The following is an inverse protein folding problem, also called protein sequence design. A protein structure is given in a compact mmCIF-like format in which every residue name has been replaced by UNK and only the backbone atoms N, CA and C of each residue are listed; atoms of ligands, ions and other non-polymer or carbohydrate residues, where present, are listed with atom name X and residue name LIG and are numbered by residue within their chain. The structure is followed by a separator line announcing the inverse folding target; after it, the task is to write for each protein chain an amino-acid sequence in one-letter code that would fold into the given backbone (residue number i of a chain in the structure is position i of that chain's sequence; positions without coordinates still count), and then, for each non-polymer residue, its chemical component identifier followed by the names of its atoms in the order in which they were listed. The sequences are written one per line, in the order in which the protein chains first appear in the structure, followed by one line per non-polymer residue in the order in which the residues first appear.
data_IF_838161433415
#
_entry.id   IF_838161433415
#
_cell.length_a   1.000
_cell.length_b   1.000
_cell.length_c   1.000
_cell.angle_alpha   90.00
_cell.angle_beta   90.00
_cell.angle_gamma   90.00
#
_symmetry.space_group_name_H-M   'P 1'
#
loop_
_entity.id
_entity.type
_entity.pdbx_description
1 polymer ?
#
# COMPACT_ATOMS: atom_id res chain seq x y z
N UNK A 1 -10.14 7.17 11.66
CA UNK A 1 -9.96 6.59 9.76
C UNK A 1 -10.72 7.08 9.50
N UNK A 2 -10.53 7.62 8.03
CA UNK A 2 -11.55 7.89 7.12
C UNK A 2 -11.83 6.48 6.45
N UNK A 3 -13.49 6.12 6.31
CA UNK A 3 -13.93 4.98 5.69
C UNK A 3 -13.14 4.93 4.25
N UNK A 4 -12.92 3.29 3.50
CA UNK A 4 -12.86 3.06 2.54
C UNK A 4 -13.81 3.20 1.69
N UNK A 5 -13.05 3.54 0.23
CA UNK A 5 -13.90 4.37 -0.54
C UNK A 5 -13.13 2.84 -2.18
N UNK A 6 -14.09 1.95 -1.86
CA UNK A 6 -13.80 1.40 -3.36
C UNK A 6 -13.30 2.03 -4.68
N UNK A 7 -14.11 2.63 -4.99
CA UNK A 7 -13.99 3.91 -6.25
C UNK A 7 -12.87 4.61 -5.94
N UNK A 8 -12.00 4.85 -5.04
CA UNK A 8 -10.93 5.70 -4.67
C UNK A 8 -9.38 4.52 -3.92
N UNK A 9 -9.72 4.52 -3.24
CA UNK A 9 -9.02 3.07 -2.20
C UNK A 9 -9.01 1.97 -2.97
N UNK A 10 -7.16 1.71 -3.15
CA UNK A 10 -6.91 0.31 -3.53
C UNK A 10 -7.18 -0.59 -2.74
N UNK A 11 -8.24 -1.66 -2.79
CA UNK A 11 -8.62 -3.03 -2.32
C UNK A 11 -8.99 -4.00 -2.82
N UNK A 12 -8.47 -5.22 -2.28
CA UNK A 12 -8.77 -6.17 -2.98
C UNK A 12 -9.16 -7.17 -1.28
N UNK A 13 -9.49 -8.26 -1.80
CA UNK A 13 -10.07 -9.29 -0.69
C UNK A 13 -11.48 -9.66 -1.08
N UNK A 14 -12.24 -10.07 -0.02
CA UNK A 14 -13.27 -10.08 -0.11
C UNK A 14 -14.54 -8.97 0.47
N UNK A 15 -15.51 -8.43 0.01
CA UNK A 15 -16.18 -7.34 0.06
C UNK A 15 -17.03 -7.26 1.49
N UNK A 16 -16.97 -8.49 2.08
CA UNK A 16 -18.16 -8.81 3.07
C UNK A 16 -16.77 -9.38 4.08
N UNK A 17 -15.27 -9.50 4.05
CA UNK A 17 -14.32 -9.57 4.75
C UNK A 17 -14.27 -8.72 5.96
N UNK A 18 -13.38 -8.82 7.04
CA UNK A 18 -12.61 -8.02 8.19
C UNK A 18 -11.81 -7.32 7.10
N UNK A 19 -12.20 -5.76 7.39
CA UNK A 19 -10.99 -4.56 6.90
C UNK A 19 -9.69 -4.50 7.48
N UNK A 20 -9.26 -4.51 6.67
CA UNK A 20 -7.19 -4.31 7.29
C UNK A 20 -6.72 -3.38 6.42
N UNK A 21 -6.49 -2.02 7.08
CA UNK A 21 -6.03 -0.96 6.10
C UNK A 21 -4.52 -0.79 6.19
N UNK A 22 -3.63 -0.54 5.63
CA UNK A 22 -2.38 0.00 5.70
C UNK A 22 -2.17 0.99 5.63
N UNK A 23 -1.13 2.04 5.92
CA UNK A 23 -0.87 2.77 5.93
C UNK A 23 0.85 2.70 5.77
N UNK A 24 1.46 2.81 4.50
CA UNK A 24 2.23 2.29 4.40
C UNK A 24 3.81 2.92 3.33
N UNK A 25 4.53 2.49 3.51
CA UNK A 25 6.18 3.54 2.46
C UNK A 25 7.08 2.35 1.97
N UNK A 26 6.73 2.26 0.67
CA UNK A 26 7.27 1.55 -0.35
C UNK A 26 8.96 0.97 0.19
N UNK A 27 10.02 2.03 0.85
CA UNK A 27 11.17 2.11 1.02
C UNK A 27 11.47 1.55 2.56
N UNK A 28 10.18 1.78 3.46
CA UNK A 28 10.31 1.60 4.81
C UNK A 28 10.59 -0.12 4.85
N UNK A 29 11.62 -0.85 5.55
CA UNK A 29 11.58 -2.12 5.88
C UNK A 29 10.37 -2.81 6.74
N UNK A 30 10.13 -2.78 7.78
CA UNK A 30 9.22 -2.31 8.19
C UNK A 30 7.33 -2.65 7.61
N UNK A 31 7.64 -1.94 6.82
CA UNK A 31 6.22 -2.05 5.70
C UNK A 31 6.25 -3.38 4.91
N UNK A 32 7.56 -3.65 4.44
CA UNK A 32 8.04 -4.57 3.38
C UNK A 32 7.73 -5.99 4.61
N UNK A 33 8.04 -6.04 5.71
CA UNK A 33 7.81 -7.19 6.88
C UNK A 33 6.36 -7.42 6.76
N UNK A 34 5.36 -6.15 7.14
CA UNK A 34 4.19 -6.21 7.26
C UNK A 34 3.30 -6.71 5.93
N UNK A 35 4.02 -5.85 4.72
CA UNK A 35 3.74 -6.60 3.24
C UNK A 35 3.82 -8.57 3.20
N UNK A 36 4.51 -9.02 3.80
CA UNK A 36 4.72 -10.84 3.75
C UNK A 36 3.97 -11.03 4.42
N UNK A 37 3.70 -10.70 5.73
CA UNK A 37 2.98 -11.11 6.43
C UNK A 37 1.22 -11.18 6.42
N UNK A 38 0.67 -9.92 5.84
CA UNK A 38 -0.48 -9.63 5.40
C UNK A 38 -0.93 -10.45 4.08
N UNK A 39 0.41 -11.00 2.75
CA UNK A 39 0.50 -12.31 2.33
C UNK A 39 -0.19 -13.40 3.02
N UNK A 40 0.55 -13.88 4.05
CA UNK A 40 0.47 -15.05 4.18
C UNK A 40 -1.44 -15.01 5.34
N UNK A 41 -1.70 -13.55 5.95
CA UNK A 41 -3.24 -13.81 6.14
C UNK A 41 -3.90 -14.27 5.09
N UNK A 42 -3.96 -13.19 4.11
CA UNK A 42 -4.53 -13.40 2.92
C UNK A 42 -4.63 -14.77 2.18
N UNK A 43 -3.52 -15.56 2.22
CA UNK A 43 -4.00 -16.82 1.47
C UNK A 43 -4.44 -17.81 2.69
N UNK A 44 -4.72 -17.48 3.76
CA UNK A 44 -5.34 -18.41 4.81
C UNK A 44 -6.81 -17.46 5.04
N UNK A 45 -7.32 -16.74 4.79
CA UNK A 45 -8.42 -16.35 5.03
C UNK A 45 -9.28 -16.55 3.55
N UNK A 46 -8.32 -15.99 3.00
CA UNK A 46 -9.56 -15.55 1.51
C UNK A 46 -10.52 -14.57 1.49
N UNK A 47 -11.32 -14.94 1.48
CA UNK A 47 -12.59 -13.76 1.24
C UNK A 47 -13.19 -13.69 2.51
N UNK A 48 -12.54 -13.74 3.66
CA UNK A 48 -13.12 -13.25 4.90
C UNK A 48 -11.92 -12.35 5.88
N UNK A 49 -11.06 -11.61 4.68
CA UNK A 49 -10.15 -10.30 4.85
C UNK A 49 -10.48 -9.89 3.79
N UNK A 50 -10.42 -8.24 4.30
CA UNK A 50 -10.45 -7.45 3.14
C UNK A 50 -9.68 -6.42 3.25
N UNK A 51 -8.51 -5.80 2.35
CA UNK A 51 -7.51 -5.64 2.36
C UNK A 51 -7.35 -4.21 1.77
N UNK A 52 -7.06 -2.98 2.45
CA UNK A 52 -6.38 -1.63 1.94
C UNK A 52 -5.36 -1.20 2.20
N UNK A 53 -4.69 -0.63 0.85
CA UNK A 53 -3.00 0.08 0.81
C UNK A 53 -4.04 1.56 0.70
N UNK A 54 -3.48 2.41 1.33
CA UNK A 54 -3.17 3.98 1.47
C UNK A 54 -1.40 3.96 1.79
N UNK A 55 -1.10 5.10 0.93
CA UNK A 55 0.35 5.67 0.66
C UNK A 55 0.76 6.58 2.00
N UNK A 56 1.57 6.36 2.52
CA UNK A 56 2.48 7.16 3.61
C UNK A 56 3.86 7.22 3.56
N UNK A 57 4.53 8.21 2.36
CA UNK A 57 5.70 8.14 2.45
C UNK A 57 6.39 8.80 3.16
N UNK A 58 7.62 8.39 4.13
CA UNK A 58 8.69 9.34 5.13
C UNK A 58 9.52 10.08 4.19
N UNK A 59 9.23 10.91 3.29
CA UNK A 59 10.02 11.31 2.39
C UNK A 59 11.53 12.05 3.31
N UNK A 60 11.39 12.57 4.19
CA UNK A 60 12.62 12.88 4.87
C UNK A 60 13.65 11.85 5.04
N UNK A 61 13.23 10.61 5.38
CA UNK A 61 14.00 9.50 5.95
C UNK A 61 14.28 8.21 4.72
N UNK A 62 13.23 8.12 3.69
CA UNK A 62 13.14 7.59 2.41
C UNK A 62 12.85 8.27 1.32
N UNK A 63 13.86 7.91 0.43
CA UNK A 63 14.53 9.45 -0.40
C UNK A 63 13.35 8.72 -1.54
N UNK A 64 13.44 7.69 -1.79
CA UNK A 64 12.43 7.02 -2.98
C UNK A 64 11.12 6.62 -3.04
N UNK A 65 10.63 7.26 -1.82
CA UNK A 65 9.26 6.56 -1.02
C UNK A 65 7.68 7.08 -1.98
N UNK A 66 8.52 8.03 -2.07
CA UNK A 66 7.63 9.41 -3.27
C UNK A 66 7.64 8.51 -4.59
N UNK A 67 8.93 8.32 -5.01
CA UNK A 67 8.58 7.64 -6.71
C UNK A 67 8.07 6.75 -6.87
N UNK A 68 8.55 5.34 -5.57
CA UNK A 68 7.58 4.32 -5.53
C UNK A 68 6.25 4.53 -5.76
N UNK A 69 5.53 5.51 -4.32
CA UNK A 69 3.99 5.28 -4.57
C UNK A 69 3.51 6.11 -5.50
N UNK A 70 4.43 7.01 -6.41
CA UNK A 70 3.90 7.30 -7.80
C UNK A 70 3.78 6.75 -9.45
N UNK A 71 4.51 5.25 -8.85
CA UNK A 71 4.87 4.25 -10.55
C UNK A 71 3.85 3.29 -9.54
N UNK A 72 3.21 3.04 -8.20
CA UNK A 72 2.32 2.26 -7.92
C UNK A 72 1.06 2.96 -8.29
N UNK A 73 0.77 4.18 -8.15
CA UNK A 73 -0.25 4.95 -8.59
C UNK A 73 -0.74 5.20 -10.29
N UNK A 74 0.69 5.72 -11.15
CA UNK A 74 0.88 4.99 -12.37
C UNK A 74 0.51 3.97 -12.88
N UNK A 75 0.51 2.98 -12.10
CA UNK A 75 0.26 1.39 -12.84
C UNK A 75 -1.05 0.96 -12.56
N UNK A 76 -1.63 1.81 -11.02
CA UNK A 76 -3.04 1.56 -11.32
C UNK A 76 -4.05 2.18 -12.34
N UNK A 77 -3.58 3.30 -12.72
CA UNK A 77 -4.08 4.00 -13.80
C UNK A 77 -4.27 3.23 -14.83
N UNK A 78 -3.43 2.18 -15.45
CA UNK A 78 -3.19 0.84 -16.11
C UNK A 78 -3.83 -0.37 -15.52
N UNK A 79 -4.55 -0.52 -14.81
CA UNK A 79 -5.54 -1.46 -13.48
C UNK A 79 -4.16 -2.30 -13.57
N UNK A 80 -3.23 -2.14 -13.10
CA UNK A 80 -1.52 -3.09 -12.35
C UNK A 80 -1.68 -2.57 -10.90
N UNK A 81 -2.24 -2.03 -10.11
CA UNK A 81 -1.61 -1.41 -8.90
C UNK A 81 -1.05 -2.38 -8.12
N UNK A 82 -1.60 -3.61 -8.05
CA UNK A 82 -1.07 -4.96 -7.07
C UNK A 82 -0.25 -5.42 -7.39
N UNK A 83 0.27 -5.59 -9.23
CA UNK A 83 1.53 -6.36 -9.55
C UNK A 83 2.18 -5.08 -8.76
N UNK A 84 2.45 -3.99 -9.30
CA UNK A 84 3.21 -2.88 -9.23
C UNK A 84 3.67 -2.82 -7.64
N UNK A 85 3.02 -2.81 -6.66
CA UNK A 85 2.73 -3.09 -5.06
C UNK A 85 3.56 -3.85 -4.71
N UNK A 86 3.55 -5.47 -5.29
CA UNK A 86 4.43 -6.21 -4.74
C UNK A 86 5.66 -6.61 -5.76
N UNK A 87 5.67 -5.86 -6.36
CA UNK A 87 7.36 -5.60 -7.15
C UNK A 87 7.92 -4.69 -6.32
N UNK A 88 7.56 -3.59 -5.85
CA UNK A 88 7.98 -2.75 -4.87
C UNK A 88 8.52 -3.03 -3.78
N UNK A 89 7.43 -3.97 -3.19
CA UNK A 89 8.08 -4.78 -1.68
C UNK A 89 9.01 -5.76 -2.05
N UNK A 90 9.08 -6.33 -2.96
CA UNK A 90 9.69 -7.47 -3.35
C UNK A 90 10.88 -6.81 -3.92
N UNK A 91 11.26 -6.34 -4.56
CA UNK A 91 12.55 -5.10 -4.58
C UNK A 91 12.70 -3.72 -4.45
N UNK A 92 12.45 -3.79 -2.56
CA UNK A 92 12.94 -2.41 -2.06
C UNK A 92 14.22 -1.85 -2.22
N UNK A 93 15.19 -2.37 -2.34
CA UNK A 93 16.40 -2.31 -2.46
C UNK A 93 16.83 -1.50 -4.17
N UNK A 94 15.66 -1.39 -4.91
CA UNK A 94 16.03 -1.09 -6.40
C UNK A 94 14.49 0.14 -6.26
N UNK A 95 14.65 1.12 -6.38
CA UNK A 95 13.51 2.29 -6.42
C UNK A 95 14.04 2.98 -6.81
N UNK A 96 15.45 3.62 -8.09
CA UNK A 96 15.63 4.24 -8.40
C UNK A 96 14.45 4.27 -10.04
N UNK A 97 14.77 5.35 -10.60
CA UNK A 97 13.78 5.48 -11.37
C UNK A 97 14.03 4.42 -12.49
N UNK A 98 15.21 4.25 -12.78
CA UNK A 98 15.48 2.99 -14.05
C UNK A 98 14.91 1.50 -13.37
N UNK A 99 14.85 1.44 -12.14
CA UNK A 99 14.24 0.49 -11.58
C UNK A 99 12.78 0.15 -12.15
N UNK A 100 12.29 1.41 -11.32
CA UNK A 100 10.51 1.66 -11.70
C UNK A 100 10.18 1.97 -13.04
N UNK A 101 10.93 2.07 -14.03
CA UNK A 101 10.69 2.20 -15.44
C UNK A 101 10.73 0.67 -15.88
N UNK A 102 11.51 0.02 -15.06
CA UNK A 102 11.81 -1.76 -15.49
C UNK A 102 10.37 -2.27 -14.99
N UNK A 103 10.15 -2.21 -13.71
CA UNK A 103 8.58 -2.94 -13.10
C UNK A 103 7.97 -2.31 -14.21
N UNK A 104 7.73 -1.03 -15.00
CA UNK A 104 6.52 -0.66 -16.04
C UNK A 104 6.47 -1.93 -16.89
N UNK A 105 8.10 -2.12 -17.66
CA UNK A 105 8.35 -2.97 -18.58
C UNK A 105 7.87 -4.38 -18.37
N UNK A 106 8.13 -4.45 -17.01
CA UNK A 106 8.02 -6.51 -17.02
C UNK A 106 6.77 -6.19 -16.15
N UNK A 107 5.67 -5.31 -16.25
CA UNK A 107 4.53 -5.31 -16.22
C UNK A 107 3.12 -4.86 -17.75
N UNK A 108 4.00 -4.94 -18.85
CA UNK A 108 4.20 -4.76 -19.80
C UNK A 108 2.95 -3.38 -20.20
N UNK A 109 3.39 -2.46 -19.11
CA UNK A 109 2.46 -1.05 -19.40
C UNK A 109 3.18 -0.16 -20.28
N UNK A 110 1.94 0.31 -21.11
CA UNK A 110 2.51 1.80 -21.51
C UNK A 110 3.24 2.84 -20.96
N UNK A 111 5.09 2.54 -21.12
CA UNK A 111 6.01 3.44 -20.46
C UNK A 111 5.89 4.86 -20.95
N UNK A 112 5.59 4.77 -21.94
CA UNK A 112 5.14 6.94 -21.94
C UNK A 112 3.97 7.85 -20.92
N UNK A 113 3.06 6.32 -21.36
CA UNK A 113 1.96 7.15 -20.38
C UNK A 113 2.26 6.89 -18.99
N UNK A 114 3.10 5.76 -18.40
CA UNK A 114 3.53 5.31 -17.01
C UNK A 114 4.31 6.55 -16.27
N UNK A 115 5.17 7.27 -17.36
CA UNK A 115 6.06 8.20 -17.28
C UNK A 115 5.64 9.55 -16.96
N UNK A 116 4.53 9.91 -17.69
CA UNK A 116 3.71 11.04 -17.70
C UNK A 116 2.74 10.98 -16.43
N UNK A 117 1.98 9.94 -16.15
CA UNK A 117 1.27 9.70 -15.40
C UNK A 117 1.66 9.90 -14.00
N UNK A 118 3.30 9.24 -13.64
CA UNK A 118 4.10 9.30 -12.64
C UNK A 118 4.22 10.91 -12.32
N UNK A 119 4.76 11.55 -12.89
CA UNK A 119 5.11 12.84 -13.45
C UNK A 119 3.33 14.28 -12.68
N UNK A 120 2.16 13.45 -12.93
CA UNK A 120 1.09 14.19 -13.11
C UNK A 120 0.37 14.85 -11.59
N UNK A 121 -0.11 15.83 -11.78
CA UNK A 121 -0.79 16.18 -10.63
C UNK A 121 -1.82 15.53 -9.24
N UNK A 122 -2.38 15.05 -10.83
CA UNK A 122 -3.42 14.06 -10.07
C UNK A 122 -2.61 12.73 -9.14
N UNK A 123 -1.75 12.18 -9.88
CA UNK A 123 -1.16 10.81 -9.19
C UNK A 123 -0.81 11.72 -7.60
N UNK A 124 0.59 12.57 -7.47
CA UNK A 124 0.59 13.63 -6.29
C UNK A 124 -0.20 13.75 -5.76
N UNK A 125 -1.66 14.34 -6.05
CA UNK A 125 -2.89 14.39 -5.16
C UNK A 125 -3.65 13.12 -4.55
N UNK A 126 -3.54 12.51 -5.48
CA UNK A 126 -4.10 10.63 -4.56
C UNK A 126 -3.20 10.45 -3.62
N UNK A 127 -1.58 10.43 -3.42
CA UNK A 127 -0.80 10.25 -2.58
C UNK A 127 -1.27 11.55 -1.48
N UNK A 128 -1.13 12.66 -1.79
CA UNK A 128 -1.29 13.18 -0.71
C UNK A 128 -2.68 13.26 0.20
N UNK A 129 -3.63 12.55 -0.98
CA UNK A 129 -5.22 12.24 -0.06
C UNK A 129 -4.70 11.28 1.18
N UNK A 130 -3.80 10.60 0.71
CA UNK A 130 -3.95 9.17 2.05
C UNK A 130 -3.02 9.63 2.78
N UNK A 131 -1.80 10.16 2.98
CA UNK A 131 -1.23 10.99 3.69
C UNK A 131 -2.50 12.03 4.57
N UNK A 132 -3.05 12.73 3.94
CA UNK A 132 -3.49 13.83 4.94
C UNK A 132 -4.62 12.97 5.72
N UNK A 133 -5.21 11.97 5.13
CA UNK A 133 -6.56 11.23 5.86
C UNK A 133 -5.80 10.17 7.04
N UNK A 134 -4.40 9.69 6.87
CA UNK A 134 -3.68 9.16 7.85
C UNK A 134 -3.20 10.02 8.79
N UNK A 135 -2.81 11.34 8.55
CA UNK A 135 -2.41 12.11 9.53
C UNK A 135 -3.70 12.88 10.33
N UNK A 136 -4.67 12.78 9.82
CA UNK A 136 -6.21 13.45 10.52
C UNK A 136 -6.65 12.11 11.59
N UNK A 137 -5.80 11.02 11.70
CA UNK A 137 -6.37 10.47 12.41
C UNK A 137 -5.74 10.50 13.60
N UNK A 138 -4.07 11.28 14.06
CA UNK A 138 -3.78 11.23 15.38
C UNK A 138 -3.18 10.05 15.42
N UNK A 139 -2.96 8.73 14.84
CA UNK A 139 -2.56 7.44 15.17
C UNK A 139 -1.10 7.13 14.38
N UNK A 140 -0.89 7.70 13.44
CA UNK A 140 -0.18 7.21 12.63
C UNK A 140 1.51 7.84 13.29
N UNK A 141 2.19 7.01 13.87
CA UNK A 141 3.59 7.10 14.93
C UNK A 141 4.33 6.96 13.67
N UNK A 142 4.50 6.18 12.70
CA UNK A 142 5.55 5.41 11.45
C UNK A 142 4.99 4.86 10.50
N UNK A 143 5.73 4.27 9.63
CA UNK A 143 4.91 2.99 8.93
C UNK A 143 5.46 1.43 9.02
N UNK A 144 5.07 0.16 9.14
CA UNK A 144 3.37 0.50 8.70
C UNK A 144 2.62 0.94 9.77
N UNK A 145 0.90 1.34 9.47
CA UNK A 145 0.19 1.55 10.78
C UNK A 145 -0.63 0.80 10.17
N UNK A 146 -1.44 -0.25 10.98
CA UNK A 146 -2.61 -1.16 10.25
C UNK A 146 -3.49 -0.51 10.89
N UNK A 147 -4.74 -0.60 10.53
CA UNK A 147 -5.88 -0.68 11.22
C UNK A 147 -6.78 -1.29 11.01
N UNK A 148 -8.00 -2.11 12.03
CA UNK A 148 -8.82 -3.37 11.59
C UNK A 148 -10.22 -2.59 12.12
N UNK A 149 -10.40 -3.02 11.27
CA UNK A 149 -12.38 -2.48 11.32
C UNK A 149 -12.32 -0.61 11.69
N UNK A 150 -11.17 -0.17 11.47
CA UNK A 150 -10.85 1.23 11.80
C UNK A 150 -10.75 1.84 13.39
N UNK A 151 -9.52 0.48 13.80
CA UNK A 151 -9.51 0.28 14.78
C UNK A 151 -7.80 0.45 15.00
N UNK A 152 -7.40 1.09 15.76
CA UNK A 152 -5.21 1.18 15.25
C UNK A 152 -5.45 -0.05 15.80
N UNK A 153 -4.40 -0.57 15.15
CA UNK A 153 -3.83 -2.33 15.67
C UNK A 153 -2.46 -1.35 16.52
N UNK A 154 -2.43 -1.87 17.57
CA UNK A 154 -1.34 -1.59 18.15
C UNK A 154 0.29 -3.31 18.83
N UNK A 155 -0.49 -3.99 17.69
CA UNK A 155 0.10 -5.41 18.55
C UNK A 155 1.34 -5.88 17.68
N UNK A 156 1.89 -6.51 17.58
CA UNK A 156 2.79 -7.40 16.55
C UNK A 156 2.71 -7.45 14.77
N UNK A 157 3.22 -6.91 14.41
CA UNK A 157 2.55 -7.24 12.83
C UNK A 157 2.65 -8.51 12.39
N UNK A 158 2.71 -9.91 12.65
CA UNK A 158 3.28 -11.14 12.36
C UNK A 158 1.94 -11.81 12.26
N UNK A 159 1.71 -12.72 11.04
CA UNK A 159 0.60 -13.23 10.56
C UNK A 159 -0.35 -14.23 11.56
N UNK A 160 0.28 -14.44 13.02
CA UNK A 160 -0.29 -15.32 13.83
C UNK A 160 -1.06 -14.18 14.61
N UNK A 161 -0.24 -13.28 15.00
CA UNK A 161 -1.58 -11.99 15.79
C UNK A 161 -2.23 -11.37 14.59
N UNK A 162 -2.32 -11.16 13.44
CA UNK A 162 -3.08 -10.61 12.66
C UNK A 162 -4.47 -11.57 12.12
N UNK A 163 -3.84 -12.92 12.26
CA UNK A 163 -4.79 -13.79 11.71
C UNK A 163 -5.64 -14.09 13.05
N UNK A 164 -5.20 -14.04 14.61
CA UNK A 164 -6.38 -13.97 15.98
C UNK A 164 -7.10 -12.35 15.75
N UNK A 165 -6.46 -11.52 15.66
CA UNK A 165 -7.44 -10.16 15.78
C UNK A 165 -8.43 -10.55 14.73
N UNK A 166 -8.17 -10.47 13.32
CA UNK A 166 -8.97 -10.51 11.88
C UNK A 166 -9.86 -11.74 12.13
N UNK A 167 -9.73 -12.79 13.11
CA UNK A 167 -10.57 -14.15 13.60
C UNK A 167 -11.58 -13.20 14.74
N UNK A 168 -11.05 -13.34 15.19
CA UNK A 168 -12.32 -12.71 16.74
C UNK A 168 -12.84 -11.16 16.63
N UNK A 169 -13.94 -11.15 17.03
CA UNK A 169 -14.70 -10.11 16.58
C UNK A 169 -14.75 -9.15 17.98
#
# INVERSE_FOLDING_TARGET
MEPVDDTVDHVRGGPQGRLVVEYGDYECPYSRRAFREIERVESQLGVRVRFAFRHFPLTEIHPHALAASAAAEAAALQGRFWDMHALLFHHQQSLEDADLQGYAAELELDRARFDADRASTGVLARIRRDVDSGLATGEILGTPTLFIDGVVHRGPHDAATLLQEVTNP
#
